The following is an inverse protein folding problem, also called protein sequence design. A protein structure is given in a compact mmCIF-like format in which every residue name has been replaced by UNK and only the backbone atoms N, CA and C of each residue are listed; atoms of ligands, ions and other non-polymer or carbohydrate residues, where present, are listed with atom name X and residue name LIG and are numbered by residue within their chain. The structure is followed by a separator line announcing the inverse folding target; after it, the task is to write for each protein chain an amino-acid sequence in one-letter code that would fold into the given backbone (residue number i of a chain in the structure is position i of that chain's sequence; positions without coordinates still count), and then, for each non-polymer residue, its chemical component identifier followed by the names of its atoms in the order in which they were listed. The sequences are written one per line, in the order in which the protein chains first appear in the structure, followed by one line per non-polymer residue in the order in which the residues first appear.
data_IF_411440286328
#
_entry.id   IF_411440286328
#
_cell.length_a   1.000
_cell.length_b   1.000
_cell.length_c   1.000
_cell.angle_alpha   90.00
_cell.angle_beta   90.00
_cell.angle_gamma   90.00
#
_symmetry.space_group_name_H-M   'P 1'
#
loop_
_entity.id
_entity.type
_entity.pdbx_description
1 polymer ?
#
# COMPACT_ATOMS: atom_id res chain seq x y z
N UNK A 1 -4.43 23.81 -7.01
CA UNK A 1 -4.54 22.30 -7.82
C UNK A 1 -5.54 21.24 -7.01
N UNK A 2 -6.74 21.18 -7.72
CA UNK A 2 -7.92 20.43 -7.01
C UNK A 2 -7.35 19.13 -6.19
N UNK A 3 -7.35 18.94 -5.18
CA UNK A 3 -7.03 16.99 -5.08
C UNK A 3 -7.94 15.92 -4.68
N UNK A 4 -8.51 16.19 -5.32
CA UNK A 4 -9.32 15.26 -6.57
C UNK A 4 -8.79 13.61 -6.87
N UNK A 5 -7.38 14.31 -7.00
CA UNK A 5 -6.56 13.39 -7.58
C UNK A 5 -5.77 12.35 -6.75
N UNK A 6 -5.73 12.78 -5.33
CA UNK A 6 -5.19 12.38 -4.24
C UNK A 6 -5.31 11.00 -3.64
N UNK A 7 -4.35 10.14 -3.43
CA UNK A 7 -5.12 8.75 -2.80
C UNK A 7 -6.52 8.83 -1.44
N UNK A 8 -7.78 8.36 -2.09
CA UNK A 8 -8.72 8.27 -0.93
C UNK A 8 -8.03 7.61 0.36
N UNK A 9 -7.01 6.52 0.39
CA UNK A 9 -6.80 5.72 1.32
C UNK A 9 -5.78 6.99 2.51
N UNK A 10 -5.23 7.95 1.88
CA UNK A 10 -4.24 8.67 2.82
C UNK A 10 -5.38 10.13 3.04
N UNK A 11 -6.47 10.57 2.30
CA UNK A 11 -7.00 11.78 2.88
C UNK A 11 -8.68 11.50 2.95
N UNK A 12 -9.55 10.34 3.26
CA UNK A 12 -10.14 9.66 4.08
C UNK A 12 -9.97 8.33 4.21
N UNK A 13 -9.54 7.97 5.16
CA UNK A 13 -8.58 6.54 5.16
C UNK A 13 -10.29 5.53 5.66
N UNK A 14 -11.13 5.88 6.31
CA UNK A 14 -12.57 5.10 6.61
C UNK A 14 -13.54 5.14 5.36
N UNK A 15 -13.61 6.18 4.44
CA UNK A 15 -14.28 5.48 3.46
C UNK A 15 -13.00 5.01 2.32
N UNK A 16 -12.11 4.76 2.18
CA UNK A 16 -11.18 4.20 1.35
C UNK A 16 -11.91 2.77 2.12
N UNK A 17 -11.46 2.53 3.16
CA UNK A 17 -11.71 1.27 3.95
C UNK A 17 -13.26 0.72 3.29
N UNK A 18 -14.21 1.30 3.76
CA UNK A 18 -15.67 1.11 3.35
C UNK A 18 -15.43 0.89 2.17
N UNK A 19 -15.11 1.44 0.83
CA UNK A 19 -15.09 0.94 -0.42
C UNK A 19 -14.45 -0.74 -0.72
N UNK A 20 -12.86 -0.45 -0.02
CA UNK A 20 -12.33 -1.92 -0.12
C UNK A 20 -13.35 -2.88 0.61
N UNK A 21 -14.09 -2.96 1.41
CA UNK A 21 -14.95 -3.96 1.90
C UNK A 21 -15.75 -4.56 0.45
N UNK A 22 -16.04 -3.76 -0.37
CA UNK A 22 -17.05 -4.12 -1.20
C UNK A 22 -15.98 -4.96 -2.20
N UNK A 23 -14.62 -4.70 -2.32
CA UNK A 23 -13.76 -5.64 -3.68
C UNK A 23 -13.77 -7.38 -3.37
N UNK A 24 -13.50 -7.96 -4.33
CA UNK A 24 -12.95 -9.33 -4.30
C UNK A 24 -12.53 -9.96 -3.50
N UNK A 25 -12.30 -10.83 -2.44
CA UNK A 25 -11.36 -11.29 -1.49
C UNK A 25 -11.42 -13.20 -1.46
N UNK A 26 -10.19 -12.94 -1.29
CA UNK A 26 -9.44 -14.52 -0.87
C UNK A 26 -9.03 -14.41 0.47
N UNK A 27 -9.66 -15.66 0.91
CA UNK A 27 -9.13 -16.12 2.23
C UNK A 27 -8.12 -17.23 2.10
N UNK A 28 -6.93 -16.87 3.05
CA UNK A 28 -5.66 -17.55 3.44
C UNK A 28 -6.10 -18.74 4.40
N UNK A 29 -5.52 -19.31 4.68
CA UNK A 29 -5.81 -20.05 6.32
C UNK A 29 -3.74 -20.10 6.32
N UNK A 30 -3.86 -19.46 7.91
CA UNK A 30 -2.33 -19.32 8.04
C UNK A 30 -1.68 -20.34 8.46
N UNK A 31 -0.60 -21.21 8.09
CA UNK A 31 0.44 -22.35 8.71
C UNK A 31 0.38 -22.11 10.22
N UNK A 32 0.27 -23.04 10.83
CA UNK A 32 -0.01 -23.03 12.32
C UNK A 32 1.06 -24.64 12.44
N UNK A 33 1.73 -24.59 14.03
CA UNK A 33 1.87 -26.67 14.38
C UNK A 33 1.17 -27.27 14.13
N UNK A 34 1.60 -28.37 13.80
CA UNK A 34 0.72 -29.60 13.08
C UNK A 34 -0.30 -30.14 14.26
N UNK A 35 -0.18 -29.74 15.11
CA UNK A 35 -1.32 -29.85 15.98
C UNK A 35 -2.80 -29.66 15.88
N UNK A 36 -2.61 -28.25 14.81
CA UNK A 36 -3.83 -27.62 14.50
C UNK A 36 -4.67 -28.19 13.29
N UNK A 37 -5.87 -28.38 13.17
CA UNK A 37 -5.93 -29.40 11.85
C UNK A 37 -6.34 -27.95 10.88
N UNK A 38 -6.95 -28.07 9.79
CA UNK A 38 -6.49 -27.13 8.69
C UNK A 38 -8.20 -26.21 9.18
N UNK A 39 -8.93 -26.65 9.25
CA UNK A 39 -10.08 -26.29 9.41
C UNK A 39 -10.22 -25.03 10.39
N UNK A 40 -9.45 -25.51 11.44
CA UNK A 40 -9.50 -24.28 13.39
C UNK A 40 -8.18 -23.32 13.14
N UNK A 41 -7.62 -23.17 12.07
CA UNK A 41 -6.55 -22.36 11.14
C UNK A 41 -6.79 -20.98 11.23
N UNK A 42 -6.44 -19.88 12.15
CA UNK A 42 -6.29 -18.59 11.83
C UNK A 42 -6.75 -18.80 10.30
N UNK A 43 -7.88 -17.26 10.05
CA UNK A 43 -7.46 -17.11 8.54
C UNK A 43 -7.75 -15.90 8.24
N UNK A 44 -6.70 -15.55 7.23
CA UNK A 44 -6.77 -14.11 6.88
C UNK A 44 -6.94 -13.62 5.12
N UNK A 45 -8.26 -12.26 5.67
CA UNK A 45 -8.57 -12.08 4.44
C UNK A 45 -7.62 -10.91 3.82
N UNK A 46 -7.53 -11.22 2.43
CA UNK A 46 -7.03 -10.20 1.52
C UNK A 46 -7.89 -9.62 0.51
N UNK A 47 -8.04 -8.75 0.45
CA UNK A 47 -9.18 -7.88 -1.12
C UNK A 47 -8.31 -8.04 -2.22
N UNK A 48 -8.54 -8.40 -3.34
CA UNK A 48 -8.34 -8.43 -4.37
C UNK A 48 -7.10 -6.71 -4.55
N UNK A 49 -6.32 -6.50 -5.33
CA UNK A 49 -5.71 -5.18 -5.41
C UNK A 49 -6.51 -4.65 -6.92
N UNK A 50 -7.22 -4.03 -6.50
CA UNK A 50 -8.41 -3.18 -7.74
C UNK A 50 -8.26 -2.14 -7.95
N UNK A 51 -7.91 -0.94 -7.40
CA UNK A 51 -7.99 0.63 -7.36
C UNK A 51 -6.94 1.17 -5.97
N UNK A 52 -5.97 1.39 -7.15
CA UNK A 52 -4.96 2.23 -5.96
C UNK A 52 -4.54 3.58 -5.42
N UNK A 53 -5.90 4.38 -5.87
CA UNK A 53 -6.66 5.05 -5.48
C UNK A 53 -7.53 4.64 -3.94
N UNK A 54 -7.80 3.46 -3.63
CA UNK A 54 -8.44 3.46 -2.46
C UNK A 54 -7.97 2.43 -1.57
N UNK A 55 -6.77 1.89 -2.54
CA UNK A 55 -5.89 0.56 -1.28
C UNK A 55 -4.91 1.18 -1.60
N UNK A 56 -4.16 1.24 -0.20
CA UNK A 56 -2.92 1.32 -0.39
C UNK A 56 -1.69 0.46 -0.76
N UNK A 57 -1.30 0.33 -1.91
CA UNK A 57 -0.26 -0.56 -2.24
C UNK A 57 0.94 -0.78 -1.12
N UNK A 58 1.51 -0.04 -1.05
CA UNK A 58 2.60 -0.55 0.16
C UNK A 58 2.13 -1.08 1.47
N UNK A 59 1.41 -0.89 1.98
CA UNK A 59 0.79 -1.56 3.01
C UNK A 59 0.01 -2.98 2.24
N UNK A 60 -0.46 -2.88 1.11
CA UNK A 60 -0.97 -4.04 0.77
C UNK A 60 -0.22 -5.17 0.11
N UNK A 61 1.06 -4.50 -0.21
CA UNK A 61 2.02 -5.78 -0.44
C UNK A 61 2.42 -6.16 0.42
N UNK A 62 2.91 -5.11 1.57
CA UNK A 62 3.02 -6.22 2.73
C UNK A 62 2.48 -6.77 3.62
N UNK A 63 1.59 -6.76 3.41
CA UNK A 63 -0.13 -7.33 4.10
C UNK A 63 0.79 -9.07 3.57
N UNK A 64 0.68 -8.87 1.92
CA UNK A 64 0.74 -10.38 1.06
C UNK A 64 1.98 -10.92 1.56
N UNK A 65 3.72 -9.98 1.33
CA UNK A 65 4.54 -10.36 1.78
C UNK A 65 4.84 -11.51 3.29
N UNK A 66 4.28 -10.65 4.54
CA UNK A 66 3.91 -11.47 5.36
C UNK A 66 3.10 -12.84 5.85
N UNK A 67 2.14 -12.47 4.98
CA UNK A 67 0.82 -13.58 4.79
C UNK A 67 2.09 -14.72 4.11
N UNK A 68 2.81 -14.65 3.09
CA UNK A 68 3.19 -15.22 2.28
C UNK A 68 4.73 -15.96 3.39
N UNK A 69 5.13 -15.18 4.04
CA UNK A 69 6.30 -15.53 4.62
C UNK A 69 6.00 -16.42 6.18
N UNK A 70 5.12 -15.99 6.71
CA UNK A 70 4.42 -16.86 7.73
C UNK A 70 3.71 -18.10 7.32
N UNK A 71 3.40 -18.35 5.78
CA UNK A 71 3.40 -19.52 5.62
C UNK A 71 4.02 -20.53 4.64
N UNK A 72 5.50 -20.19 4.90
CA UNK A 72 7.09 -20.42 4.11
C UNK A 72 6.53 -20.95 2.62
N UNK A 73 5.61 -19.58 2.00
CA UNK A 73 5.47 -19.71 0.92
C UNK A 73 6.63 -20.46 -0.40
N UNK A 74 6.38 -21.49 -1.18
CA UNK A 74 7.63 -21.71 -2.12
C UNK A 74 7.36 -20.20 -3.13
N UNK A 75 8.38 -19.39 -4.07
CA UNK A 75 8.70 -18.48 -4.64
C UNK A 75 7.31 -18.67 -5.60
N UNK A 76 7.24 -19.82 -6.39
CA UNK A 76 6.34 -20.29 -7.56
C UNK A 76 4.68 -20.14 -6.85
N UNK A 77 4.68 -20.55 -5.49
CA UNK A 77 2.95 -20.36 -5.04
C UNK A 77 2.89 -19.14 -4.53
N UNK A 78 4.08 -17.94 -3.93
CA UNK A 78 3.65 -16.76 -3.83
C UNK A 78 3.76 -16.51 -5.31
N UNK A 79 3.87 -16.65 -6.23
CA UNK A 79 3.61 -15.81 -7.33
C UNK A 79 1.96 -15.80 -7.72
N UNK A 80 1.52 -17.71 -8.09
CA UNK A 80 0.56 -17.81 -7.85
C UNK A 80 -0.20 -16.88 -7.60
N UNK A 81 -0.71 -17.38 -6.09
CA UNK A 81 -1.41 -16.53 -4.95
C UNK A 81 -0.98 -14.66 -5.06
N UNK A 82 -0.10 -14.54 -5.35
CA UNK A 82 -0.19 -12.78 -5.94
C UNK A 82 -0.92 -12.73 -7.10
N UNK A 83 -0.82 -13.76 -8.35
CA UNK A 83 -1.96 -13.13 -9.19
C UNK A 83 -3.03 -13.43 -8.80
N UNK A 84 -3.77 -13.83 -8.17
CA UNK A 84 -5.27 -14.48 -7.89
C UNK A 84 -5.55 -13.01 -7.29
N UNK A 85 -4.62 -12.39 -6.26
CA UNK A 85 -5.03 -11.26 -5.79
C UNK A 85 -4.95 -9.89 -6.54
N UNK A 86 -4.79 -9.89 -7.55
CA UNK A 86 -4.15 -8.56 -8.53
C UNK A 86 -5.20 -8.49 -9.13
N UNK A 87 -6.13 -7.59 -9.60
CA UNK A 87 -6.76 -7.32 -10.47
C UNK A 87 -6.38 -7.45 -12.00
N UNK A 88 -7.24 -7.98 -12.85
CA UNK A 88 -6.88 -8.35 -14.43
C UNK A 88 -6.22 -7.40 -15.15
N UNK A 89 -6.73 -6.18 -15.01
CA UNK A 89 -5.98 -4.74 -15.49
C UNK A 89 -4.78 -4.55 -15.25
N UNK A 90 -4.50 -4.72 -14.11
CA UNK A 90 -3.24 -4.51 -13.64
C UNK A 90 -1.72 -5.80 -13.91
N UNK A 91 -2.45 -6.66 -13.70
CA UNK A 91 -1.82 -8.47 -14.29
C UNK A 91 -1.62 -8.29 -15.68
N UNK A 92 -2.26 -7.75 -16.72
CA UNK A 92 -1.61 -7.51 -18.42
C UNK A 92 -0.86 -6.69 -18.42
N UNK A 93 -0.65 -5.99 -17.60
CA UNK A 93 0.48 -4.50 -17.37
C UNK A 93 1.65 -5.03 -17.25
N UNK A 94 1.56 -6.17 -16.10
CA UNK A 94 2.76 -6.44 -15.63
C UNK A 94 3.36 -7.86 -16.00
N UNK A 95 2.76 -8.17 -17.10
CA UNK A 95 2.83 -10.00 -17.06
C UNK A 95 4.17 -10.46 -17.82
N UNK A 96 4.73 -9.49 -18.04
CA UNK A 96 6.22 -10.05 -18.55
C UNK A 96 6.91 -10.14 -17.06
N UNK A 97 6.71 -10.06 -15.98
CA UNK A 97 7.31 -10.19 -14.51
C UNK A 97 7.07 -11.91 -14.09
N UNK A 98 8.16 -12.70 -13.73
CA UNK A 98 8.41 -14.06 -13.34
C UNK A 98 8.66 -14.19 -11.78
N UNK A 99 8.97 -13.23 -11.71
CA UNK A 99 8.88 -13.86 -10.22
C UNK A 99 8.33 -12.52 -9.34
N UNK A 100 7.89 -12.92 -7.88
CA UNK A 100 7.22 -12.74 -6.87
C UNK A 100 7.46 -11.07 -6.49
N UNK A 101 8.64 -10.59 -6.00
CA UNK A 101 9.10 -9.20 -6.06
C UNK A 101 9.39 -8.56 -6.81
N UNK A 102 9.49 -9.66 -8.59
CA UNK A 102 9.86 -8.11 -9.66
C UNK A 102 8.52 -7.88 -10.23
N UNK A 103 7.10 -8.57 -10.39
CA UNK A 103 5.61 -8.53 -9.72
C UNK A 103 5.17 -7.44 -9.27
N UNK A 104 5.56 -7.10 -7.55
CA UNK A 104 5.24 -6.24 -6.78
C UNK A 104 5.88 -4.63 -7.58
N UNK A 105 7.40 -4.97 -7.73
CA UNK A 105 7.99 -3.88 -7.96
C UNK A 105 7.86 -3.44 -9.27
N UNK A 106 7.16 -3.98 -10.33
CA UNK A 106 6.48 -3.14 -11.58
C UNK A 106 5.21 -2.85 -11.11
N UNK A 107 4.38 -3.56 -10.57
CA UNK A 107 3.01 -2.93 -9.94
C UNK A 107 2.86 -1.90 -8.85
N UNK A 108 4.32 -1.69 -8.18
CA UNK A 108 4.62 -0.17 -7.47
C UNK A 108 4.89 0.26 -8.83
N UNK A 109 5.92 0.25 -9.99
CA UNK A 109 6.00 1.31 -10.76
C UNK A 109 5.04 1.70 -11.57
N UNK A 110 4.02 0.90 -11.48
CA UNK A 110 2.59 1.11 -12.37
C UNK A 110 1.71 2.38 -11.64
N UNK A 111 1.80 2.55 -10.42
CA UNK A 111 1.01 2.78 -9.46
C UNK A 111 1.66 4.66 -9.01
N UNK A 112 2.71 4.26 -8.73
CA UNK A 112 3.94 5.72 -8.19
C UNK A 112 4.37 5.81 -9.48
N UNK A 113 3.73 7.08 -10.13
CA UNK A 113 4.32 7.72 -11.44
C UNK A 113 4.85 9.11 -11.37
N UNK A 114 5.93 9.55 -11.62
CA UNK A 114 6.64 10.63 -11.27
C UNK A 114 5.46 11.78 -11.38
N UNK A 115 4.37 11.91 -12.58
CA UNK A 115 3.36 12.87 -12.19
C UNK A 115 2.91 12.88 -10.84
N UNK A 116 2.60 11.52 -10.23
CA UNK A 116 2.13 11.46 -8.93
C UNK A 116 2.57 11.95 -7.52
N UNK A 117 3.88 12.62 -7.57
CA UNK A 117 5.53 12.90 -6.83
C UNK A 117 4.78 14.31 -6.20
N UNK A 118 4.18 15.31 -7.39
CA UNK A 118 3.64 16.82 -6.65
C UNK A 118 2.26 16.91 -5.83
N UNK A 119 1.66 15.43 -5.83
CA UNK A 119 0.34 15.02 -5.26
C UNK A 119 0.19 15.14 -3.96
N UNK A 120 1.71 13.89 -3.69
CA UNK A 120 2.44 13.77 -2.28
C UNK A 120 2.98 14.22 -1.79
N UNK A 121 3.61 15.73 -2.69
CA UNK A 121 4.54 16.83 -1.64
C UNK A 121 3.38 17.97 -1.59
N UNK A 122 2.23 18.06 -2.20
CA UNK A 122 1.46 19.33 -1.60
C UNK A 122 0.58 18.39 -0.60
N UNK A 123 0.24 16.96 -0.55
CA UNK A 123 -0.59 16.55 0.75
C UNK A 123 0.25 16.41 2.14
N UNK A 124 1.87 16.41 1.76
CA UNK A 124 2.60 16.62 2.95
C UNK A 124 2.78 18.32 3.02
N UNK A 125 2.98 19.50 2.76
CA UNK A 125 2.99 20.78 2.42
C UNK A 125 1.83 21.47 3.66
N UNK A 126 0.37 20.61 2.85
CA UNK A 126 -0.82 20.98 3.20
C UNK A 126 -0.74 20.22 4.75
N UNK A 127 -0.25 19.61 5.26
CA UNK A 127 -0.55 18.53 6.47
C UNK A 127 -0.43 19.45 7.72
N UNK A 128 -1.72 19.54 8.50
CA UNK A 128 -1.65 20.27 9.98
C UNK A 128 -2.00 19.43 10.79
N UNK A 129 -1.70 19.81 11.97
CA UNK A 129 -1.50 18.92 13.20
C UNK A 129 -3.00 18.63 13.66
N UNK A 130 -3.64 19.94 14.06
CA UNK A 130 -5.06 19.78 14.42
C UNK A 130 -6.64 18.65 13.61
N UNK A 131 -5.68 18.22 12.32
CA UNK A 131 -6.48 17.28 11.16
C UNK A 131 -6.29 16.01 12.23
N UNK A 132 -5.45 15.98 12.89
CA UNK A 132 -5.37 14.55 13.22
C UNK A 132 -5.89 14.15 15.02
N UNK A 133 -6.02 13.22 15.30
CA UNK A 133 -6.53 13.14 17.13
C UNK A 133 -5.08 13.44 17.78
N UNK A 134 -4.29 12.40 17.26
CA UNK A 134 -3.03 12.82 17.61
C UNK A 134 -1.69 13.17 17.30
N UNK A 135 -0.51 12.96 17.90
CA UNK A 135 0.83 13.50 16.89
C UNK A 135 1.21 12.47 16.46
N UNK A 136 1.10 11.36 16.75
CA UNK A 136 1.66 10.04 16.25
C UNK A 136 1.04 9.75 15.08
N UNK A 137 -0.49 9.83 14.60
CA UNK A 137 -0.80 9.45 13.33
C UNK A 137 -0.72 10.91 12.21
N UNK A 138 -0.46 12.00 13.08
CA UNK A 138 0.18 13.16 12.11
C UNK A 138 1.61 12.77 11.69
N UNK A 139 2.58 12.27 12.49
CA UNK A 139 4.02 11.96 11.98
C UNK A 139 3.77 10.87 10.83
N UNK A 140 2.39 9.94 11.42
CA UNK A 140 2.70 8.93 10.75
C UNK A 140 2.43 9.12 8.82
N UNK A 141 1.13 10.01 8.90
CA UNK A 141 0.90 10.18 7.78
C UNK A 141 2.31 11.05 7.12
N UNK A 142 2.71 12.13 7.51
CA UNK A 142 4.13 12.48 7.19
C UNK A 142 4.98 12.03 6.55
N UNK A 143 5.53 10.79 7.69
CA UNK A 143 6.62 9.76 7.21
C UNK A 143 5.49 8.87 5.96
N UNK A 144 4.42 8.72 5.70
CA UNK A 144 3.66 7.72 4.05
C UNK A 144 3.76 8.40 3.04
N UNK A 145 3.55 9.60 3.25
CA UNK A 145 3.56 10.94 2.01
C UNK A 145 4.83 10.64 1.81
N UNK A 146 5.66 11.24 2.46
CA UNK A 146 7.29 11.12 2.37
C UNK A 146 7.66 9.67 1.30
N UNK A 147 7.53 8.66 2.14
CA UNK A 147 7.60 6.92 1.41
C UNK A 147 7.24 6.55 0.01
N UNK A 148 5.74 7.47 -0.03
CA UNK A 148 5.07 7.31 -1.36
C UNK A 148 5.77 8.29 -2.33
N UNK A 149 5.66 9.80 -2.54
CA UNK A 149 6.77 10.57 -2.81
C UNK A 149 8.27 10.00 -3.32
N UNK A 150 8.77 9.07 -2.30
CA UNK A 150 10.19 8.54 -2.85
C UNK A 150 10.06 7.34 -3.65
N UNK A 151 8.87 6.99 -4.03
CA UNK A 151 8.42 5.62 -4.80
C UNK A 151 7.98 6.37 -6.18
N UNK A 152 7.63 7.67 -6.46
CA UNK A 152 7.14 8.46 -7.55
C UNK A 152 8.34 9.20 -8.46
N UNK A 153 9.52 9.34 -7.25
CA UNK A 153 10.49 9.64 -8.16
C UNK A 153 12.00 9.42 -7.60
N UNK A 154 12.95 8.72 -7.92
CA UNK A 154 13.86 7.83 -7.43
C UNK A 154 15.08 9.22 -7.21
N UNK A 155 15.25 10.38 -7.97
CA UNK A 155 16.17 10.83 -8.60
C UNK A 155 15.54 12.69 -7.70
N UNK A 156 14.32 12.64 -7.16
CA UNK A 156 14.03 13.79 -6.25
C UNK A 156 13.71 13.40 -4.98
N UNK A 157 14.23 13.57 -4.18
CA UNK A 157 13.82 12.71 -2.65
C UNK A 157 13.62 14.19 -1.78
N UNK A 158 12.76 14.09 -1.07
CA UNK A 158 12.29 14.80 0.14
C UNK A 158 13.40 14.73 1.21
N UNK A 159 14.09 15.70 1.06
CA UNK A 159 15.15 15.84 2.71
C UNK A 159 14.58 15.74 3.82
N UNK A 160 15.16 15.28 4.74
CA UNK A 160 14.79 15.08 6.33
C UNK A 160 14.35 16.90 6.68
N UNK A 161 15.11 17.61 6.25
CA UNK A 161 15.16 18.85 6.47
C UNK A 161 13.30 19.51 5.94
N UNK A 162 13.50 19.30 4.68
CA UNK A 162 11.66 19.50 4.01
C UNK A 162 11.20 18.75 4.95
N UNK A 163 11.40 17.45 5.74
CA UNK A 163 10.07 16.88 6.43
C UNK A 163 9.67 17.87 7.99
N UNK A 164 11.52 18.00 8.51
CA UNK A 164 11.14 18.65 9.50
C UNK A 164 10.71 20.16 9.44
N UNK A 165 11.15 20.81 8.07
CA UNK A 165 10.32 22.37 8.26
C UNK A 165 9.05 22.38 7.96
N UNK A 166 8.17 20.99 8.13
CA UNK A 166 6.89 20.90 7.60
C UNK A 166 6.26 20.38 8.81
N UNK A 167 6.88 20.03 9.41
CA UNK A 167 6.51 19.60 10.95
C UNK A 167 6.21 20.48 11.41
N UNK A 168 7.84 21.59 11.72
CA UNK A 168 7.69 22.83 12.52
C UNK A 168 6.28 23.59 12.09
N UNK A 169 6.26 24.03 10.86
CA UNK A 169 5.45 24.72 10.36
C UNK A 169 3.56 24.11 10.44
N UNK A 170 3.62 22.90 11.07
CA UNK A 170 2.12 22.72 10.83
C UNK A 170 1.44 22.20 12.35
N UNK A 171 2.24 22.09 13.04
CA UNK A 171 2.65 22.30 14.67
C UNK A 171 1.74 23.75 14.99
#
# INVERSE_FOLDING_TARGET
RDLTTAPLYLTNPEKARAVEQTFESITFSLKMDDDIEIQDRPKVKIYKFTDSKVQDFVTWAKKFRELAGHNNWAADYSLKMLNLVIDEQFLIRISDKRTFDTKLDALGELIFTPNDYTTYLELLKRAQRRKFPDITGFITFIRECRARADLCNKNDKISEREVTDVVIRSL
#
